data_IF_342718906395
#
_entry.id   IF_342718906395
#
_cell.length_a   1.000
_cell.length_b   1.000
_cell.length_c   1.000
_cell.angle_alpha   90.00
_cell.angle_beta   90.00
_cell.angle_gamma   90.00
#
_symmetry.space_group_name_H-M   'P 1'
#
loop_
_entity.id
_entity.type
_entity.pdbx_description
1 polymer ?
#
# COMPACT_ATOMS: atom_id res chain seq x y z
N UNK A 1 21.15 -21.01 -19.58
CA UNK A 1 20.79 -22.15 -18.69
C UNK A 1 19.86 -21.96 -17.48
N UNK A 2 18.49 -22.62 -18.07
CA UNK A 2 17.20 -22.11 -17.06
C UNK A 2 17.50 -23.21 -16.03
N UNK A 3 18.21 -23.20 -15.02
CA UNK A 3 18.49 -23.98 -13.95
C UNK A 3 17.18 -23.97 -13.02
N UNK A 4 16.08 -23.08 -12.82
CA UNK A 4 14.56 -23.15 -12.29
C UNK A 4 14.11 -24.28 -12.98
N UNK A 5 13.90 -24.69 -13.81
CA UNK A 5 13.19 -25.92 -14.83
C UNK A 5 13.90 -27.48 -13.93
N UNK A 6 14.73 -27.12 -13.64
CA UNK A 6 15.66 -28.24 -12.69
C UNK A 6 14.59 -28.93 -10.95
N UNK A 7 14.44 -27.43 -10.82
CA UNK A 7 13.41 -27.72 -9.90
C UNK A 7 12.09 -27.60 -9.61
N UNK A 8 11.59 -28.67 -10.79
CA UNK A 8 10.13 -28.88 -11.01
C UNK A 8 8.99 -27.72 -10.05
N UNK A 9 9.33 -29.06 -8.87
CA UNK A 9 7.64 -28.02 -7.74
C UNK A 9 7.92 -26.34 -7.64
N UNK A 10 9.14 -25.97 -7.46
CA UNK A 10 8.81 -24.36 -7.84
C UNK A 10 8.88 -23.80 -9.02
N UNK A 11 9.32 -24.05 -9.88
CA UNK A 11 8.93 -23.79 -11.19
C UNK A 11 7.72 -23.91 -11.61
N UNK A 12 6.94 -24.93 -11.40
CA UNK A 12 5.25 -25.18 -11.79
C UNK A 12 4.54 -24.05 -10.79
N UNK A 13 4.56 -24.38 -9.63
CA UNK A 13 4.05 -23.02 -8.66
C UNK A 13 4.27 -21.63 -9.19
N UNK A 14 5.35 -21.50 -9.80
CA UNK A 14 5.48 -20.10 -10.07
C UNK A 14 4.32 -19.61 -11.63
N UNK A 15 4.55 -20.63 -12.15
CA UNK A 15 4.04 -20.82 -13.35
C UNK A 15 2.43 -21.13 -13.77
N UNK A 16 1.70 -21.64 -12.67
CA UNK A 16 0.32 -21.67 -12.15
C UNK A 16 0.14 -19.82 -11.60
N UNK A 17 0.70 -19.42 -10.42
CA UNK A 17 0.63 -17.99 -10.04
C UNK A 17 0.84 -17.49 -11.81
N UNK A 18 1.82 -17.20 -12.49
CA UNK A 18 2.19 -16.36 -13.49
C UNK A 18 0.27 -16.43 -14.36
N UNK A 19 0.00 -17.66 -14.63
CA UNK A 19 -0.99 -18.29 -15.55
C UNK A 19 -2.37 -17.42 -14.51
N UNK A 20 -2.38 -17.24 -13.03
CA UNK A 20 -3.44 -16.56 -12.49
C UNK A 20 -3.33 -15.44 -12.71
N UNK A 21 -1.98 -14.62 -12.35
CA UNK A 21 -1.87 -13.10 -13.11
C UNK A 21 -3.17 -13.01 -13.97
N UNK A 22 -2.32 -13.58 -15.65
CA UNK A 22 -2.50 -13.49 -17.14
C UNK A 22 -3.79 -13.56 -17.01
N UNK A 23 -4.46 -14.70 -16.14
CA UNK A 23 -6.23 -14.79 -16.57
C UNK A 23 -6.65 -14.93 -15.21
N UNK A 24 -6.87 -13.50 -14.30
CA UNK A 24 -7.90 -12.85 -13.60
C UNK A 24 -7.45 -11.07 -13.24
N UNK A 25 -8.66 -10.32 -13.13
CA UNK A 25 -8.41 -8.89 -12.82
C UNK A 25 -7.82 -8.69 -11.48
N UNK A 26 -7.08 -8.15 -11.01
CA UNK A 26 -6.16 -7.81 -9.91
C UNK A 26 -7.10 -6.74 -8.99
N UNK A 27 -7.71 -6.50 -8.50
CA UNK A 27 -8.59 -5.78 -7.71
C UNK A 27 -7.91 -5.37 -6.33
N UNK A 28 -7.31 -5.99 -6.05
CA UNK A 28 -6.30 -5.38 -4.25
C UNK A 28 -6.10 -4.56 -4.56
N UNK A 29 -6.40 -3.69 -3.68
CA UNK A 29 -5.62 -2.05 -3.74
C UNK A 29 -4.40 -1.71 -3.36
N UNK A 30 -3.60 -2.97 -2.69
CA UNK A 30 -2.54 -2.98 -2.15
C UNK A 30 -1.36 -3.87 -2.81
N UNK A 31 -1.74 -4.15 -4.38
CA UNK A 31 -0.84 -5.25 -5.42
C UNK A 31 -0.83 -4.48 -6.79
N UNK A 32 -0.12 -4.82 -7.18
CA UNK A 32 0.77 -4.04 -8.83
C UNK A 32 1.50 -5.01 -9.38
N UNK A 33 1.70 -4.51 -10.86
CA UNK A 33 2.71 -5.28 -11.62
C UNK A 33 3.61 -4.87 -12.02
N UNK A 34 4.75 -5.19 -11.45
CA UNK A 34 5.93 -4.72 -11.78
C UNK A 34 6.71 -4.58 -13.05
N UNK A 35 7.60 -3.89 -13.53
CA UNK A 35 8.07 -4.15 -14.61
C UNK A 35 8.94 -5.39 -14.52
N UNK A 36 9.78 -5.65 -15.88
CA UNK A 36 11.02 -6.94 -16.10
C UNK A 36 12.02 -6.40 -15.61
N UNK A 37 12.34 -5.03 -15.80
CA UNK A 37 13.84 -4.00 -15.16
C UNK A 37 13.76 -4.56 -13.82
N UNK A 38 12.85 -4.12 -12.77
CA UNK A 38 12.38 -4.60 -11.40
C UNK A 38 12.38 -6.01 -10.94
N UNK A 39 12.23 -6.96 -12.02
CA UNK A 39 12.11 -8.32 -11.56
C UNK A 39 13.77 -8.74 -11.97
N UNK A 40 14.18 -8.12 -12.93
CA UNK A 40 15.52 -8.27 -13.22
C UNK A 40 16.37 -7.99 -12.44
N UNK A 41 16.13 -6.55 -11.72
CA UNK A 41 17.37 -6.32 -10.74
C UNK A 41 17.42 -7.16 -9.34
N UNK A 42 16.00 -7.87 -9.35
CA UNK A 42 15.92 -8.24 -7.35
C UNK A 42 16.16 -9.72 -7.84
N UNK A 43 16.27 -10.42 -9.24
CA UNK A 43 17.03 -11.77 -9.49
C UNK A 43 18.23 -11.63 -9.35
N UNK A 44 18.92 -10.20 -9.45
CA UNK A 44 20.56 -10.02 -9.65
C UNK A 44 21.19 -10.78 -8.80
N UNK A 45 22.88 -10.96 -9.59
CA UNK A 45 24.04 -11.38 -8.05
C UNK A 45 24.35 -10.65 -7.30
N UNK A 46 23.65 -9.60 -7.08
CA UNK A 46 23.91 -8.38 -5.56
C UNK A 46 23.02 -9.49 -4.40
N UNK A 47 21.79 -10.21 -4.44
CA UNK A 47 21.29 -11.54 -3.28
C UNK A 47 22.87 -11.84 -2.70
N UNK A 48 23.85 -12.13 -3.70
CA UNK A 48 25.06 -12.75 -2.76
C UNK A 48 25.85 -11.73 -1.92
N UNK A 49 25.82 -10.77 -2.08
CA UNK A 49 26.68 -9.69 -1.31
C UNK A 49 25.90 -9.02 0.27
N UNK A 50 26.92 -9.58 0.69
CA UNK A 50 26.87 -8.78 2.57
C UNK A 50 27.63 -7.80 2.87
N UNK A 51 26.13 -6.72 3.22
CA UNK A 51 26.34 -4.83 3.21
C UNK A 51 25.87 -4.83 4.78
N UNK A 52 26.27 -5.34 5.49
CA UNK A 52 25.83 -4.39 6.50
C UNK A 52 26.87 -2.96 7.08
N UNK A 53 25.97 -2.22 7.14
CA UNK A 53 26.19 -0.59 7.31
C UNK A 53 25.85 0.12 6.40
N UNK A 54 26.51 1.25 6.28
CA UNK A 54 25.83 2.18 5.18
C UNK A 54 27.10 2.72 3.70
N UNK A 55 26.48 3.03 2.97
CA UNK A 55 27.44 3.61 1.54
C UNK A 55 28.42 3.98 2.39
N UNK A 56 29.72 3.45 2.05
CA UNK A 56 31.05 4.00 2.66
C UNK A 56 31.15 4.38 4.05
N UNK A 57 30.57 3.14 4.62
CA UNK A 57 30.82 3.18 5.89
C UNK A 57 29.96 1.39 6.11
N UNK A 58 30.89 0.31 5.37
CA UNK A 58 30.23 -0.75 5.67
C UNK A 58 31.03 -1.71 6.53
N UNK A 59 30.94 -2.76 7.13
CA UNK A 59 31.33 -3.78 8.03
C UNK A 59 32.39 -4.77 7.11
N UNK A 60 31.86 -5.11 5.64
CA UNK A 60 32.25 -5.59 5.13
C UNK A 60 33.28 -4.87 3.87
N UNK A 61 34.19 -5.81 2.90
CA UNK A 61 34.82 -5.96 2.04
C UNK A 61 33.89 -5.66 1.06
N UNK A 62 34.69 -5.54 -0.46
CA UNK A 62 34.26 -5.52 -1.47
C UNK A 62 32.25 -4.72 -2.22
N UNK A 63 32.07 -3.58 -0.97
CA UNK A 63 31.39 -3.08 -1.39
C UNK A 63 31.02 -2.20 -2.26
N UNK A 64 31.80 -1.56 -3.06
CA UNK A 64 32.10 -0.51 -3.88
C UNK A 64 31.15 -0.94 -4.83
N UNK A 65 30.16 -1.57 -5.35
CA UNK A 65 29.51 -1.34 -5.86
C UNK A 65 27.83 -1.52 -5.74
N UNK A 66 27.55 -2.49 -4.59
CA UNK A 66 26.37 -2.11 -3.87
C UNK A 66 25.99 -0.78 -3.26
N UNK A 67 27.32 0.16 -3.06
CA UNK A 67 27.17 1.35 -2.53
C UNK A 67 26.52 2.34 -3.45
N UNK A 68 27.17 1.97 -4.69
CA UNK A 68 26.69 3.08 -5.90
C UNK A 68 25.17 2.42 -6.15
N UNK A 69 24.75 1.55 -5.78
CA UNK A 69 23.54 1.21 -6.32
C UNK A 69 22.48 1.86 -5.09
N UNK A 70 22.28 1.48 -3.61
CA UNK A 70 22.25 2.14 -2.41
C UNK A 70 22.05 3.58 -2.53
N UNK A 71 23.30 4.54 -2.83
CA UNK A 71 23.28 5.88 -3.14
C UNK A 71 21.83 6.30 -4.69
N UNK A 72 22.34 5.81 -5.80
CA UNK A 72 20.80 6.07 -6.65
C UNK A 72 19.21 5.78 -5.86
N UNK A 73 19.40 4.50 -4.65
CA UNK A 73 18.27 4.46 -4.38
C UNK A 73 17.76 5.50 -3.39
N UNK A 74 18.88 6.20 -2.74
CA UNK A 74 18.50 7.19 -2.16
C UNK A 74 18.34 8.52 -2.71
N UNK A 75 19.40 8.44 -3.67
CA UNK A 75 19.10 9.48 -4.18
C UNK A 75 17.86 10.14 -4.92
N UNK A 76 17.19 8.98 -5.69
CA UNK A 76 16.21 8.96 -6.45
C UNK A 76 14.77 8.90 -6.12
N UNK A 77 15.24 8.52 -4.39
CA UNK A 77 13.66 8.67 -3.70
C UNK A 77 13.70 9.89 -2.92
N UNK A 78 15.01 10.86 -2.56
CA UNK A 78 15.10 12.46 -2.40
C UNK A 78 14.18 12.55 -2.82
N UNK A 79 14.88 12.61 -4.79
CA UNK A 79 14.64 13.65 -5.54
C UNK A 79 12.53 13.54 -5.75
N UNK A 80 12.20 12.46 -6.12
CA UNK A 80 11.14 11.83 -5.96
C UNK A 80 10.21 12.31 -4.88
N UNK A 81 10.33 12.53 -3.76
CA UNK A 81 9.43 13.05 -2.75
C UNK A 81 9.99 14.35 -1.74
N UNK A 82 10.98 15.05 -2.09
CA UNK A 82 11.57 16.17 -1.77
C UNK A 82 12.14 15.93 -0.19
N UNK A 83 12.18 14.90 0.23
CA UNK A 83 13.06 14.25 1.41
C UNK A 83 14.67 14.70 1.72
N UNK A 84 14.82 15.06 2.73
CA UNK A 84 16.13 15.77 3.57
C UNK A 84 16.92 14.25 3.53
N UNK A 85 16.34 13.23 4.40
CA UNK A 85 16.94 11.98 4.98
C UNK A 85 16.42 10.75 4.36
N UNK A 86 16.84 10.11 3.37
CA UNK A 86 15.48 8.43 3.12
C UNK A 86 16.94 7.69 3.66
N UNK A 87 16.29 6.25 3.77
CA UNK A 87 16.72 5.17 4.69
C UNK A 87 16.26 3.83 3.60
N UNK A 88 16.66 3.33 2.66
CA UNK A 88 15.87 2.36 1.94
C UNK A 88 16.11 1.31 1.97
N UNK A 89 16.99 0.65 3.63
CA UNK A 89 17.42 -0.71 4.05
C UNK A 89 15.63 -1.34 4.23
N UNK A 90 14.80 -0.89 4.98
CA UNK A 90 13.87 -1.86 5.72
C UNK A 90 13.35 -2.88 4.40
N UNK A 91 12.76 -3.73 4.58
CA UNK A 91 12.88 -5.36 4.06
C UNK A 91 11.18 -4.97 4.02
N UNK A 92 10.27 -4.21 4.67
CA UNK A 92 8.71 -3.75 4.65
C UNK A 92 8.43 -2.84 4.88
N UNK A 93 7.33 -2.24 4.99
CA UNK A 93 6.70 -1.34 5.58
C UNK A 93 6.28 -1.32 6.76
N UNK A 94 5.76 -2.33 7.54
CA UNK A 94 5.60 -3.03 8.99
C UNK A 94 6.96 -2.78 9.65
N UNK A 95 8.66 -3.42 9.36
CA UNK A 95 9.68 -2.90 9.68
C UNK A 95 10.43 -1.36 9.87
N UNK A 96 9.64 -0.51 8.52
CA UNK A 96 9.97 0.58 8.68
C UNK A 96 9.12 1.54 9.24
N UNK A 97 7.64 1.41 9.82
CA UNK A 97 7.71 1.50 10.82
C UNK A 97 7.65 1.36 12.59
N UNK A 98 8.02 -0.54 12.70
CA UNK A 98 8.66 -0.64 13.93
C UNK A 98 10.17 0.26 14.04
N UNK A 99 10.75 0.16 13.08
CA UNK A 99 12.21 0.94 13.16
C UNK A 99 11.84 2.57 13.88
N UNK A 100 10.82 3.09 12.82
CA UNK A 100 10.86 4.42 13.63
C UNK A 100 10.34 4.54 14.70
N UNK A 101 9.58 3.69 15.43
CA UNK A 101 9.36 3.24 16.79
C UNK A 101 9.95 3.23 17.41
N UNK A 102 11.38 1.78 17.30
CA UNK A 102 11.84 1.61 18.66
C UNK A 102 12.83 2.52 18.25
N UNK A 103 13.44 3.60 17.46
CA UNK A 103 14.41 4.61 17.34
C UNK A 103 14.27 5.99 17.82
N UNK A 104 13.09 6.56 17.95
CA UNK A 104 12.10 7.30 18.56
C UNK A 104 11.33 7.02 19.89
N UNK A 105 10.70 6.23 20.49
CA UNK A 105 10.10 6.19 21.46
C UNK A 105 10.89 4.82 22.14
N UNK A 106 10.23 4.75 23.33
CA UNK A 106 10.35 3.73 24.40
C UNK A 106 9.15 3.06 24.81
N UNK A 107 9.14 1.82 24.92
CA UNK A 107 7.86 0.59 25.05
C UNK A 107 7.45 1.20 26.49
N UNK A 108 5.73 0.91 26.39
CA UNK A 108 4.80 1.84 26.92
C UNK A 108 4.58 3.30 26.37
N UNK A 109 5.25 3.69 25.83
CA UNK A 109 4.87 5.69 25.48
C UNK A 109 3.29 5.04 24.60
N UNK A 110 3.00 6.23 24.54
CA UNK A 110 1.31 6.55 24.05
C UNK A 110 1.55 6.65 22.65
N UNK A 111 1.03 6.53 21.49
CA UNK A 111 0.81 6.90 20.46
C UNK A 111 -0.62 6.69 20.46
N UNK A 112 -1.03 7.41 19.03
CA UNK A 112 -2.07 7.51 18.31
C UNK A 112 -2.34 7.18 16.81
N UNK A 113 -3.16 5.98 16.59
CA UNK A 113 -3.30 5.85 15.34
C UNK A 113 -4.51 5.46 14.50
N UNK A 114 -4.65 5.52 13.43
CA UNK A 114 -6.32 5.18 12.86
C UNK A 114 -6.85 4.32 13.41
N UNK A 115 -7.78 3.74 14.07
CA UNK A 115 -8.71 2.67 14.44
C UNK A 115 -8.50 1.31 12.74
N UNK A 116 -8.46 0.76 13.16
CA UNK A 116 -8.43 -0.82 12.18
C UNK A 116 -9.68 -0.82 11.38
N UNK A 117 -10.55 -0.56 12.14
CA UNK A 117 -11.82 -0.94 11.18
C UNK A 117 -11.95 0.13 10.41
N UNK A 118 -11.53 1.23 11.02
CA UNK A 118 -11.96 2.80 9.97
C UNK A 118 -11.31 2.83 8.96
N UNK A 119 -9.95 1.68 8.72
CA UNK A 119 -9.32 1.86 7.88
C UNK A 119 -8.14 2.09 7.97
N UNK A 120 -7.50 1.64 8.95
CA UNK A 120 -6.01 1.90 9.73
C UNK A 120 -5.13 1.03 9.50
N UNK A 121 -3.47 0.79 9.60
CA UNK A 121 -2.84 -0.77 9.35
C UNK A 121 -2.80 -0.94 10.60
N UNK A 122 -2.42 -2.45 10.41
CA UNK A 122 -2.44 -3.60 11.91
C UNK A 122 -1.14 -2.82 12.42
N UNK A 123 0.16 -2.60 11.86
CA UNK A 123 1.32 -1.73 12.48
C UNK A 123 1.07 -0.72 12.73
N UNK A 124 0.18 0.33 12.94
CA UNK A 124 -0.35 1.59 13.43
C UNK A 124 -0.84 1.20 14.88
N UNK A 125 -0.63 0.35 15.80
CA UNK A 125 -1.20 0.01 16.98
C UNK A 125 -2.49 -0.77 17.43
N UNK A 126 -2.22 -1.92 16.19
CA UNK A 126 -3.61 -3.09 16.39
C UNK A 126 -2.98 -3.59 17.30
N UNK A 127 -3.57 -4.37 18.40
CA UNK A 127 -3.68 -5.03 19.49
C UNK A 127 -2.84 -6.81 19.16
N UNK A 128 -3.39 -7.59 17.67
CA UNK A 128 -2.38 -8.38 17.41
C UNK A 128 -1.31 -8.40 16.83
N UNK A 129 -0.65 -7.05 16.86
CA UNK A 129 0.82 -6.58 16.24
C UNK A 129 1.32 -5.87 17.41
N UNK A 130 2.93 -6.15 16.84
CA UNK A 130 3.74 -5.88 17.54
C UNK A 130 3.76 -3.71 18.46
N UNK A 131 3.34 -3.26 17.33
CA UNK A 131 3.11 -2.09 17.90
C UNK A 131 2.37 -2.12 18.94
N UNK A 132 1.03 -2.65 19.21
CA UNK A 132 -0.07 -2.47 20.12
C UNK A 132 0.40 -2.93 21.24
N UNK A 133 1.34 -4.22 21.12
CA UNK A 133 1.97 -5.10 22.05
C UNK A 133 2.86 -4.47 23.31
N UNK A 134 3.61 -3.16 22.49
CA UNK A 134 4.53 -2.16 23.33
C UNK A 134 4.42 -1.46 23.36
N UNK A 135 3.25 -0.63 22.99
CA UNK A 135 3.23 0.97 22.79
C UNK A 135 1.67 1.03 23.42
N UNK A 136 1.12 2.20 24.35
CA UNK A 136 0.06 2.54 24.96
C UNK A 136 -0.76 3.03 23.90
N UNK A 137 -1.55 2.27 23.21
CA UNK A 137 -1.95 2.96 21.68
C UNK A 137 -3.76 3.32 21.98
N UNK A 138 -3.68 4.55 21.29
CA UNK A 138 -5.56 5.37 21.48
C UNK A 138 -5.63 5.61 20.24
N UNK A 139 -6.86 4.87 19.74
CA UNK A 139 -7.39 5.29 18.18
C UNK A 139 -7.84 6.42 18.12
N UNK A 140 -7.77 7.10 16.89
CA UNK A 140 -8.60 7.83 16.39
C UNK A 140 -9.42 7.52 15.00
N UNK A 141 -10.62 7.66 14.41
CA UNK A 141 -11.36 7.65 13.72
C UNK A 141 -12.11 8.37 12.93
N UNK A 142 -13.25 8.09 11.88
CA UNK A 142 -13.97 8.36 11.51
C UNK A 142 -15.39 8.81 12.03
N UNK A 143 -15.94 10.24 11.48
CA UNK A 143 -17.39 10.69 11.52
C UNK A 143 -18.28 9.65 11.45
N UNK A 144 -19.68 9.23 12.05
CA UNK A 144 -20.28 9.07 11.49
C UNK A 144 -21.13 8.70 10.66
N UNK A 145 -21.80 10.39 10.45
CA UNK A 145 -22.91 10.64 9.79
C UNK A 145 -21.88 11.14 8.10
N UNK A 146 -20.88 10.80 7.89
CA UNK A 146 -19.78 11.42 6.43
C UNK A 146 -19.10 10.27 6.35
N UNK A 147 -18.39 9.81 7.33
CA UNK A 147 -16.82 8.25 7.38
C UNK A 147 -16.04 9.25 6.89
N UNK A 148 -15.53 10.89 7.17
CA UNK A 148 -14.21 11.56 7.39
C UNK A 148 -13.48 11.32 8.50
N UNK A 149 -12.51 11.56 8.41
CA UNK A 149 -11.68 11.66 9.47
C UNK A 149 -12.32 12.66 10.41
N UNK A 150 -12.20 12.56 11.56
CA UNK A 150 -12.54 13.58 12.71
C UNK A 150 -11.82 14.02 13.11
N UNK A 151 -11.43 14.88 12.94
CA UNK A 151 -10.19 16.21 13.38
C UNK A 151 -10.25 16.42 14.71
N UNK A 152 -11.58 17.04 14.79
CA UNK A 152 -12.25 17.76 15.83
C UNK A 152 -12.01 16.75 17.30
N UNK A 153 -11.94 15.14 17.31
CA UNK A 153 -12.31 14.23 18.06
C UNK A 153 -10.63 13.87 18.20
N UNK A 154 -10.09 13.99 17.43
CA UNK A 154 -8.35 13.49 17.19
C UNK A 154 -7.84 14.72 18.16
N UNK A 155 -8.20 15.91 17.88
CA UNK A 155 -7.24 16.75 18.65
C UNK A 155 -7.54 16.99 20.03
N UNK A 156 -9.01 16.65 20.29
CA UNK A 156 -9.70 16.27 21.76
C UNK A 156 -8.93 15.38 22.53
N UNK A 157 -8.82 13.94 21.70
CA UNK A 157 -7.72 12.85 22.15
C UNK A 157 -6.41 13.13 22.78
N UNK A 158 -6.16 13.92 21.15
CA UNK A 158 -4.55 14.43 21.72
C UNK A 158 -4.04 14.89 23.14
N UNK A 159 -4.88 16.25 23.06
CA UNK A 159 -5.15 16.97 24.30
C UNK A 159 -5.18 16.38 25.73
N UNK A 160 -5.97 15.15 25.71
CA UNK A 160 -6.23 14.40 26.70
C UNK A 160 -4.98 13.32 26.93
N UNK A 161 -4.43 12.89 26.40
CA UNK A 161 -3.78 11.19 26.05
C UNK A 161 -2.56 12.32 25.76
N UNK A 162 -1.90 13.25 25.65
CA UNK A 162 -0.34 13.57 25.87
C UNK A 162 0.50 12.47 24.88
N UNK A 163 0.12 12.10 23.68
CA UNK A 163 1.14 11.42 22.86
C UNK A 163 2.25 11.64 22.61
N UNK A 164 3.16 10.53 22.30
CA UNK A 164 4.47 11.08 21.69
C UNK A 164 4.53 11.16 20.37
N UNK A 165 3.78 10.16 19.77
CA UNK A 165 3.82 10.04 18.04
C UNK A 165 2.30 9.81 17.57
N UNK A 166 2.13 10.75 16.62
CA UNK A 166 0.57 10.72 16.46
C UNK A 166 1.04 10.19 14.59
N UNK A 167 0.64 9.04 14.35
CA UNK A 167 0.56 8.42 12.96
C UNK A 167 -0.26 8.58 12.07
N UNK A 168 -0.71 9.45 10.98
CA UNK A 168 -1.53 9.53 9.78
C UNK A 168 -1.10 8.28 8.89
N UNK A 169 -1.81 8.63 7.87
CA UNK A 169 -1.90 7.55 6.67
C UNK A 169 -2.99 5.89 7.17
N UNK A 170 -3.21 5.47 5.83
CA UNK A 170 -4.40 4.11 6.33
C UNK A 170 -3.80 3.43 4.79
N UNK A 171 -4.87 2.11 5.11
CA UNK A 171 -5.24 1.31 4.42
C UNK A 171 -6.40 1.16 3.44
N UNK A 172 -7.14 1.24 4.33
CA UNK A 172 -8.70 1.21 3.28
C UNK A 172 -9.20 2.60 3.64
N UNK A 173 -9.23 4.04 3.59
CA UNK A 173 -9.56 5.15 4.00
C UNK A 173 -9.34 5.99 2.05
N UNK A 174 -10.58 6.25 1.37
CA UNK A 174 -10.69 6.49 0.01
C UNK A 174 -10.35 8.25 -0.45
N UNK A 175 -10.54 8.89 1.35
CA UNK A 175 -10.71 10.77 0.88
C UNK A 175 -8.95 11.22 1.02
N UNK A 176 -9.19 12.49 0.62
CA UNK A 176 -8.14 13.19 0.99
C UNK A 176 -7.63 13.34 2.58
N UNK A 177 -6.28 13.19 3.32
CA UNK A 177 -5.93 13.75 4.43
C UNK A 177 -5.60 14.79 4.50
N UNK A 178 -5.68 15.83 5.03
CA UNK A 178 -5.05 16.79 5.65
C UNK A 178 -4.18 16.58 6.62
N UNK A 179 -2.91 16.57 6.07
CA UNK A 179 -1.11 16.24 6.87
C UNK A 179 -0.71 17.85 7.34
N UNK A 180 -1.31 18.81 7.06
CA UNK A 180 -1.03 20.00 7.49
C UNK A 180 -1.71 20.48 8.46
N UNK A 181 -2.97 19.66 9.04
CA UNK A 181 -4.16 19.90 10.07
C UNK A 181 -3.80 18.76 10.90
N UNK A 182 -3.42 17.81 10.98
CA UNK A 182 -2.71 16.50 11.79
C UNK A 182 -1.30 16.93 12.54
N UNK A 183 -0.41 17.19 11.42
CA UNK A 183 0.98 17.68 12.06
C UNK A 183 0.50 18.59 13.28
N UNK A 184 -0.37 19.81 12.87
CA UNK A 184 -0.43 21.29 13.85
C UNK A 184 -1.15 20.52 15.15
N UNK A 185 -1.94 19.45 14.83
CA UNK A 185 -2.55 18.87 16.20
C UNK A 185 -1.23 18.10 16.97
N UNK A 186 -0.36 17.55 16.13
CA UNK A 186 0.68 16.94 16.79
C UNK A 186 1.45 17.29 17.39
N UNK A 187 2.16 18.19 16.87
CA UNK A 187 2.82 19.65 16.82
C UNK A 187 2.55 20.44 18.41
N UNK A 188 1.22 20.65 18.69
CA UNK A 188 0.17 21.41 19.86
C UNK A 188 0.73 20.65 20.93
N UNK A 189 0.31 19.15 20.96
CA UNK A 189 0.72 18.28 22.29
C UNK A 189 2.51 18.03 22.17
N UNK A 190 3.30 18.10 21.46
CA UNK A 190 4.89 18.19 21.58
C UNK A 190 5.09 16.57 21.07
N UNK A 191 3.74 15.91 20.32
CA UNK A 191 4.27 14.64 19.38
C UNK A 191 4.44 15.16 18.05
N UNK A 192 5.41 13.73 17.70
CA UNK A 192 5.85 13.75 16.73
C UNK A 192 4.87 13.37 15.93
N UNK A 193 4.75 13.67 14.71
CA UNK A 193 3.89 13.36 13.45
C UNK A 193 4.93 12.26 12.34
N UNK A 194 3.95 11.11 12.23
CA UNK A 194 4.83 10.32 11.61
C UNK A 194 3.55 10.41 10.26
N UNK A 195 3.55 9.88 9.17
CA UNK A 195 2.98 9.28 8.29
C UNK A 195 2.91 8.12 6.88
N UNK A 196 2.35 6.89 7.41
CA UNK A 196 2.53 6.09 6.56
C UNK A 196 1.72 6.35 5.15
N UNK A 197 2.68 6.97 4.21
CA UNK A 197 2.11 6.79 2.81
C UNK A 197 1.44 5.48 1.86
N UNK A 198 1.93 4.19 2.31
CA UNK A 198 2.21 3.09 1.76
C UNK A 198 1.36 2.61 0.77
N UNK A 199 -0.20 3.12 0.99
CA UNK A 199 -1.14 2.89 0.20
C UNK A 199 -1.06 3.75 -1.14
N UNK A 200 -0.70 5.20 -0.86
CA UNK A 200 -1.25 6.51 -1.80
C UNK A 200 0.47 6.91 -2.33
N UNK A 201 1.45 6.28 -1.79
CA UNK A 201 2.74 7.01 -2.07
C UNK A 201 2.84 6.77 -3.74
N UNK A 202 2.78 6.12 -4.39
CA UNK A 202 2.55 6.36 -6.11
C UNK A 202 1.88 7.07 -6.36
N UNK A 203 0.69 8.01 -5.87
CA UNK A 203 -0.09 9.40 -6.25
C UNK A 203 0.86 10.71 -5.80
N UNK A 204 1.24 10.48 -3.96
CA UNK A 204 2.15 11.40 -4.40
C UNK A 204 3.23 11.71 -5.02
N UNK A 205 4.46 10.61 -5.25
CA UNK A 205 5.18 10.98 -6.44
C UNK A 205 4.69 11.57 -7.80
N UNK A 206 3.31 10.79 -8.31
CA UNK A 206 2.70 11.14 -9.63
C UNK A 206 2.06 12.62 -9.41
N UNK A 207 2.34 13.46 -8.05
CA UNK A 207 1.53 14.68 -8.04
C UNK A 207 -0.19 14.44 -7.93
N UNK A 208 -0.54 13.45 -7.47
CA UNK A 208 -2.45 13.36 -8.05
C UNK A 208 -2.56 13.07 -6.38
N UNK A 209 -2.06 13.08 -5.41
CA UNK A 209 -2.27 13.31 -3.96
C UNK A 209 -1.21 14.11 -3.36
N UNK A 210 -1.86 14.82 -2.42
CA UNK A 210 -0.67 15.94 -1.36
C UNK A 210 0.30 15.21 -0.58
N UNK A 211 1.75 15.76 -0.29
CA UNK A 211 2.52 15.02 -0.03
C UNK A 211 2.85 15.38 1.57
N UNK A 212 2.96 14.49 2.84
CA UNK A 212 2.98 14.26 4.14
C UNK A 212 4.19 15.19 3.85
N UNK A 213 5.64 14.84 2.80
CA UNK A 213 6.69 15.18 3.73
C UNK A 213 7.04 16.64 4.07
N UNK A 214 6.65 17.70 3.55
CA UNK A 214 6.78 18.76 4.34
C UNK A 214 6.06 19.30 5.79
N UNK A 215 5.11 18.35 6.27
CA UNK A 215 4.28 18.84 7.31
C UNK A 215 4.89 17.43 8.16
N UNK A 216 5.41 16.15 7.87
CA UNK A 216 5.88 15.43 8.96
C UNK A 216 7.13 15.49 9.42
N UNK A 217 7.47 14.86 10.62
CA UNK A 217 8.75 14.50 11.23
C UNK A 217 9.42 13.28 10.51
N UNK A 218 8.23 12.01 10.27
CA UNK A 218 8.96 10.94 9.24
C UNK A 218 7.82 10.47 8.57
N UNK A 219 8.31 10.18 7.00
CA UNK A 219 7.46 9.83 6.22
C UNK A 219 7.81 7.69 6.18
N UNK A 220 7.07 7.18 6.37
CA UNK A 220 7.40 5.97 5.51
C UNK A 220 6.53 4.88 4.53
N UNK A 221 6.80 4.45 3.95
CA UNK A 221 6.33 3.69 2.55
C UNK A 221 6.44 2.45 2.59
N UNK A 222 5.83 1.85 2.05
CA UNK A 222 6.16 0.67 0.83
C UNK A 222 6.46 0.61 -0.45
N UNK A 223 7.54 -0.10 -1.35
CA UNK A 223 7.63 0.38 -2.45
C UNK A 223 6.93 -0.28 -3.34
N UNK A 224 6.33 -1.21 -3.04
CA UNK A 224 5.49 -2.33 -3.97
C UNK A 224 4.06 -2.60 -3.85
N UNK A 225 3.21 -0.92 -4.10
CA UNK A 225 1.81 -0.46 -4.22
C UNK A 225 1.46 0.01 -5.04
N UNK A 226 1.12 1.53 -4.72
CA UNK A 226 1.00 2.43 -5.82
C UNK A 226 2.13 3.08 -6.60
N UNK A 227 3.74 2.62 -5.70
CA UNK A 227 4.95 3.02 -6.38
C UNK A 227 5.37 1.84 -7.29
N UNK A 228 4.54 0.28 -8.03
CA UNK A 228 4.67 -0.09 -8.42
C UNK A 228 6.38 -0.78 -8.57
N UNK A 229 6.89 -0.74 -7.23
CA UNK A 229 8.28 -1.56 -7.10
C UNK A 229 8.60 -2.96 -7.04
N UNK A 230 9.41 -3.09 -6.10
CA UNK A 230 9.88 -4.30 -5.23
C UNK A 230 9.20 -4.14 -3.76
N UNK A 231 9.07 -5.66 -3.46
CA UNK A 231 8.39 -5.60 -2.26
C UNK A 231 9.72 -5.19 -1.06
N UNK A 232 9.01 -4.41 -0.77
CA UNK A 232 10.00 -3.41 0.61
C UNK A 232 9.59 -2.53 0.90
N UNK A 233 10.14 -1.67 2.09
CA UNK A 233 9.75 -0.15 2.18
C UNK A 233 10.93 0.56 2.33
N UNK A 234 10.70 1.87 2.72
CA UNK A 234 11.86 3.00 3.17
C UNK A 234 10.86 4.02 4.39
N UNK A 235 12.16 4.60 4.95
CA UNK A 235 11.66 5.70 5.83
C UNK A 235 12.49 6.93 5.33
N UNK A 236 11.83 7.94 5.08
CA UNK A 236 12.12 9.39 4.81
C UNK A 236 11.92 10.33 6.41
N UNK A 237 12.73 10.78 6.44
CA UNK A 237 12.50 12.09 7.96
C UNK A 237 13.65 13.30 7.63
N UNK A 238 13.09 14.19 8.69
CA UNK A 238 14.05 15.47 9.13
C UNK A 238 15.56 14.87 9.39
N UNK A 239 16.04 15.88 8.42
CA UNK A 239 17.48 15.49 9.10
C UNK A 239 17.93 15.56 10.47
N UNK A 240 17.44 16.33 11.61
CA UNK A 240 17.58 16.05 12.71
C UNK A 240 17.23 14.60 13.65
N UNK A 241 16.60 13.93 12.53
CA UNK A 241 16.06 12.02 13.08
C UNK A 241 17.49 11.35 12.27
N UNK A 242 17.66 11.90 11.27
CA UNK A 242 18.60 10.72 10.33
C UNK A 242 19.02 9.51 11.08
N UNK A 243 20.11 10.40 11.92
CA UNK A 243 20.92 9.55 13.18
C UNK A 243 20.26 8.28 13.43
N UNK A 244 19.06 8.79 14.11
CA UNK A 244 18.52 8.05 15.16
C UNK A 244 17.48 6.64 13.99
N UNK A 245 17.04 7.06 13.50
CA UNK A 245 16.25 6.02 12.39
C UNK A 245 17.23 5.33 11.69
N UNK A 246 18.62 5.81 11.26
CA UNK A 246 19.76 5.10 10.76
C UNK A 246 20.17 3.85 11.63
N UNK A 247 20.60 3.80 13.05
CA UNK A 247 20.56 3.46 14.16
C UNK A 247 19.40 2.31 14.05
N UNK A 248 18.61 2.77 14.38
CA UNK A 248 17.37 2.24 14.72
C UNK A 248 17.17 0.76 13.68
N UNK A 249 17.15 1.46 12.06
CA UNK A 249 17.63 -0.12 11.21
C UNK A 249 18.53 -0.74 11.20
N UNK A 250 19.77 -0.08 11.15
CA UNK A 250 20.96 -0.74 11.43
C UNK A 250 22.00 -0.49 12.33
N UNK A 251 22.25 -1.06 13.21
CA UNK A 251 21.95 -2.44 13.69
C UNK A 251 20.89 -2.52 14.71
N UNK A 252 19.97 -1.82 14.82
CA UNK A 252 18.90 -1.90 15.63
C UNK A 252 17.71 -3.48 15.33
N UNK A 253 17.28 -3.04 14.40
CA UNK A 253 16.53 -4.17 14.15
C UNK A 253 16.69 -5.32 12.76
N UNK A 254 17.59 -4.75 12.04
CA UNK A 254 18.22 -5.35 10.87
C UNK A 254 19.68 -5.64 11.39
N UNK A 255 20.08 -6.44 10.35
CA UNK A 255 21.64 -7.65 9.97
C UNK A 255 21.70 -6.59 8.75
N UNK A 256 22.05 -7.57 7.31
CA UNK A 256 22.67 -7.38 6.05
C UNK A 256 21.69 -6.75 5.07
N UNK A 257 21.16 -5.69 4.78
CA UNK A 257 20.01 -4.94 3.57
C UNK A 257 20.26 -6.12 2.75
N UNK A 258 19.16 -6.11 1.98
CA UNK A 258 18.50 -7.00 0.95
C UNK A 258 19.38 -5.84 -0.76
N UNK A 259 20.60 -6.45 -0.94
CA UNK A 259 20.98 -5.12 -2.13
C UNK A 259 20.26 -5.42 -3.36
N UNK A 260 20.25 -6.58 -4.07
CA UNK A 260 19.32 -7.05 -5.16
C UNK A 260 17.89 -6.41 -5.01
N UNK A 261 16.71 -6.23 -3.56
CA UNK A 261 15.92 -5.22 -3.55
C UNK A 261 15.96 -4.09 -3.47
N UNK A 262 17.27 -3.41 -2.61
CA UNK A 262 17.57 -2.41 -3.26
C UNK A 262 17.78 -1.66 -4.22
N UNK A 263 18.49 -2.47 -5.40
CA UNK A 263 18.52 -2.08 -6.90
C UNK A 263 17.17 -2.64 -7.68
N UNK A 264 15.92 -3.08 -7.38
CA UNK A 264 14.72 -3.04 -8.00
C UNK A 264 14.22 -1.95 -7.23
N UNK A 265 14.72 -1.11 -5.69
CA UNK A 265 13.89 -0.22 -6.11
C UNK A 265 14.61 1.32 -6.08
N UNK A 266 15.61 1.04 -6.60
CA UNK A 266 16.88 1.98 -7.52
C UNK A 266 16.04 2.34 -8.96
N UNK A 267 15.66 1.13 -9.77
CA UNK A 267 15.26 1.21 -10.73
C UNK A 267 13.55 1.89 -10.92
N UNK A 268 12.50 1.04 -9.88
CA UNK A 268 11.15 1.52 -9.52
C UNK A 268 11.33 2.99 -9.48
N UNK A 269 12.19 3.72 -8.54
CA UNK A 269 12.27 5.09 -8.39
C UNK A 269 12.71 5.84 -9.83
N UNK A 270 13.75 4.94 -10.20
CA UNK A 270 14.32 5.49 -11.40
C UNK A 270 12.60 5.36 -13.01
N UNK A 271 11.80 4.83 -12.70
CA UNK A 271 10.63 4.64 -13.41
C UNK A 271 9.64 6.00 -13.10
N UNK A 272 9.44 5.45 -12.15
CA UNK A 272 8.62 6.27 -10.74
C UNK A 272 8.68 8.22 -11.04
N UNK A 273 10.12 8.75 -11.78
CA UNK A 273 10.32 10.09 -11.83
C UNK A 273 9.99 9.95 -13.21
N UNK A 274 9.35 9.22 -13.83
CA UNK A 274 9.53 9.61 -15.55
C UNK A 274 7.87 10.48 -15.40
N UNK A 275 7.58 11.14 -16.46
CA UNK A 275 6.49 11.58 -16.98
C UNK A 275 5.00 10.67 -17.24
N UNK A 276 6.13 9.30 -17.80
CA UNK A 276 4.68 7.93 -18.12
C UNK A 276 4.35 7.74 -16.54
N UNK A 277 5.28 8.05 -15.66
CA UNK A 277 4.47 7.75 -14.46
C UNK A 277 3.60 8.66 -13.68
N UNK A 278 3.67 9.64 -14.38
CA UNK A 278 2.80 10.98 -13.65
C UNK A 278 1.77 10.51 -14.18
N UNK A 279 1.42 10.36 -15.55
CA UNK A 279 0.32 9.78 -16.26
C UNK A 279 -0.65 8.65 -15.96
N UNK A 280 0.17 7.75 -15.46
CA UNK A 280 -0.23 6.43 -14.89
C UNK A 280 -1.18 6.71 -13.47
N UNK A 281 0.05 7.86 -12.46
CA UNK A 281 -0.83 7.84 -10.92
C UNK A 281 -2.10 8.62 -11.57
N UNK A 282 -2.23 9.38 -12.52
CA UNK A 282 -3.74 10.25 -13.10
C UNK A 282 -4.26 9.40 -13.28
N UNK A 283 -4.37 8.27 -14.38
CA UNK A 283 -5.10 7.31 -14.75
C UNK A 283 -5.73 6.41 -13.51
N UNK A 284 -4.48 5.81 -13.04
CA UNK A 284 -5.65 5.27 -11.39
C UNK A 284 -6.64 5.87 -10.75
N UNK A 285 -6.33 7.09 -10.32
CA UNK A 285 -7.51 8.47 -10.08
C UNK A 285 -8.53 8.07 -11.13
N UNK A 286 -8.86 8.50 -12.28
CA UNK A 286 -9.83 8.38 -13.09
C UNK A 286 -10.09 6.88 -12.99
N UNK A 287 -9.72 5.63 -13.27
CA UNK A 287 -9.88 4.34 -13.15
C UNK A 287 -11.21 4.20 -11.25
N UNK A 288 -10.53 4.53 -11.05
CA UNK A 288 -11.20 4.49 -9.66
C UNK A 288 -12.26 5.29 -9.60
N UNK A 289 -12.30 6.64 -9.45
CA UNK A 289 -13.21 7.08 -9.57
C UNK A 289 -14.54 6.81 -10.68
N UNK A 290 -13.88 6.44 -11.78
CA UNK A 290 -15.30 5.63 -12.79
C UNK A 290 -15.75 4.17 -11.80
N UNK A 291 -15.04 3.40 -11.70
CA UNK A 291 -15.81 2.29 -10.52
C UNK A 291 -16.70 2.45 -9.43
N UNK A 292 -16.02 3.28 -8.94
CA UNK A 292 -16.97 4.29 -7.65
C UNK A 292 -18.16 4.66 -7.99
N UNK A 293 -17.96 5.77 -9.17
CA UNK A 293 -19.33 6.42 -9.51
C UNK A 293 -20.15 5.36 -10.28
N UNK A 294 -19.81 4.12 -11.15
CA UNK A 294 -20.99 3.20 -11.58
C UNK A 294 -21.25 2.09 -11.08
N UNK A 295 -20.50 1.28 -9.99
CA UNK A 295 -20.83 0.92 -8.48
C UNK A 295 -22.00 1.24 -7.88
N UNK A 296 -22.06 2.64 -7.91
CA UNK A 296 -23.29 3.93 -6.99
C UNK A 296 -24.35 3.67 -8.31
N UNK A 297 -24.56 4.02 -9.17
CA UNK A 297 -25.31 4.02 -10.41
C UNK A 297 -25.76 2.50 -9.91
N UNK A 298 -25.17 1.88 -9.62
CA UNK A 298 -26.27 0.34 -9.48
C UNK A 298 -26.78 0.05 -7.93
N UNK A 299 -26.35 1.00 -7.53
CA UNK A 299 -27.10 0.77 -6.12
C UNK A 299 -26.30 0.16 -5.02
N UNK A 300 -24.87 -0.09 -5.32
CA UNK A 300 -23.83 -0.37 -3.97
C UNK A 300 -23.33 0.66 -3.42
N UNK A 301 -23.07 0.71 -2.46
CA UNK A 301 -23.35 2.19 -1.55
C UNK A 301 -21.55 1.96 -1.20
N UNK A 302 -21.03 3.14 -1.53
CA UNK A 302 -19.27 3.22 -1.38
C UNK A 302 -19.12 4.50 -0.13
N UNK A 303 -18.21 3.63 0.75
CA UNK A 303 -18.09 4.59 1.96
C UNK A 303 -17.48 5.56 1.56
N UNK A 304 -17.51 6.77 2.67
CA UNK A 304 -17.88 8.54 2.36
C UNK A 304 -18.00 8.57 0.82
N UNK A 305 -18.90 8.44 0.22
CA UNK A 305 -20.07 8.73 -0.59
C UNK A 305 -18.79 8.45 -1.91
N UNK A 306 -17.60 7.81 -1.72
CA UNK A 306 -16.87 7.89 -3.11
C UNK A 306 -15.36 7.68 -2.80
N UNK A 307 -14.51 7.95 -3.65
CA UNK A 307 -13.04 8.05 -3.30
C UNK A 307 -12.79 9.37 -4.05
N UNK A 308 -10.89 9.71 -3.96
CA UNK A 308 -10.28 10.35 -4.38
C UNK A 308 -8.72 9.95 -4.31
N UNK A 309 -8.89 9.03 -4.26
CA UNK A 309 -7.74 7.87 -4.38
C UNK A 309 -7.78 6.64 -5.07
N UNK A 310 -6.57 5.99 -5.07
CA UNK A 310 -6.53 4.46 -5.89
C UNK A 310 -7.79 3.49 -5.04
N UNK A 311 -8.26 3.45 -4.15
CA UNK A 311 -8.80 2.40 -3.33
C UNK A 311 -9.92 3.06 -2.90
N UNK A 312 -10.96 2.26 -3.17
CA UNK A 312 -12.73 2.18 -2.22
C UNK A 312 -12.95 1.19 -1.53
N UNK A 313 -13.85 1.68 -0.14
CA UNK A 313 -14.44 0.14 0.20
C UNK A 313 -16.50 0.25 -0.17
N UNK A 314 -16.74 -0.66 -0.85
CA UNK A 314 -17.84 -1.19 -1.28
C UNK A 314 -18.88 -1.90 -0.01
N UNK A 315 -19.89 -1.28 0.42
CA UNK A 315 -20.97 -1.55 1.42
C UNK A 315 -21.66 -3.05 1.01
N UNK A 316 -21.19 -4.21 1.27
CA UNK A 316 -21.81 -4.99 0.84
C UNK A 316 -23.35 -5.58 1.82
N UNK A 317 -23.28 -4.85 2.75
CA UNK A 317 -24.66 -4.94 3.33
C UNK A 317 -25.61 -4.51 3.40
N UNK A 318 -25.16 -3.51 2.89
CA UNK A 318 -26.41 -2.80 1.61
C UNK A 318 -27.51 -3.40 0.99
N UNK A 319 -26.59 -4.52 0.23
CA UNK A 319 -27.11 -5.60 -1.03
C UNK A 319 -27.59 -6.53 -0.27
N UNK A 320 -27.51 -7.13 0.97
CA UNK A 320 -28.02 -8.20 1.58
C UNK A 320 -26.96 -9.02 1.48
N UNK A 321 -25.53 -9.23 1.01
CA UNK A 321 -24.80 -9.92 1.75
C UNK A 321 -23.43 -9.60 2.17
N UNK A 322 -22.64 -10.55 2.64
CA UNK A 322 -21.14 -9.99 3.68
C UNK A 322 -20.31 -10.17 2.52
N UNK A 323 -19.04 -9.09 3.02
CA UNK A 323 -17.94 -9.07 2.27
C UNK A 323 -17.31 -10.53 1.79
N UNK A 324 -17.37 -11.39 2.69
CA UNK A 324 -17.36 -12.72 2.75
C UNK A 324 -17.78 -13.53 1.49
N UNK A 325 -18.93 -13.00 1.18
CA UNK A 325 -19.83 -13.55 0.14
C UNK A 325 -19.30 -12.78 -1.28
N UNK A 326 -18.95 -11.75 -1.20
CA UNK A 326 -18.82 -10.96 -2.51
C UNK A 326 -17.23 -11.43 -3.01
N UNK A 327 -16.71 -11.59 -1.70
CA UNK A 327 -15.04 -12.19 -2.29
C UNK A 327 -15.01 -13.61 -2.49
N UNK A 328 -15.80 -14.44 -2.40
CA UNK A 328 -15.86 -15.66 -2.98
C UNK A 328 -16.07 -15.57 -3.99
N UNK A 329 -17.61 -14.94 -4.40
CA UNK A 329 -17.97 -15.20 -5.64
C UNK A 329 -16.99 -14.48 -7.00
N UNK A 330 -16.45 -13.22 -6.53
CA UNK A 330 -15.78 -12.60 -7.55
C UNK A 330 -14.16 -13.11 -7.82
N UNK A 331 -13.93 -14.23 -6.89
CA UNK A 331 -12.95 -15.26 -7.34
C UNK A 331 -13.03 -16.02 -7.90
N UNK A 332 -14.35 -16.17 -8.37
CA UNK A 332 -14.98 -17.84 -8.70
C UNK A 332 -14.87 -17.07 -10.27
N UNK A 333 -15.40 -15.61 -10.43
CA UNK A 333 -15.36 -15.29 -11.81
C UNK A 333 -14.54 -14.77 -12.41
N UNK A 334 -12.97 -15.08 -11.42
CA UNK A 334 -12.02 -14.04 -12.08
C UNK A 334 -11.36 -12.98 -11.35
N UNK A 335 -11.90 -12.38 -10.19
CA UNK A 335 -11.80 -11.11 -10.28
C UNK A 335 -10.87 -11.35 -8.72
N UNK A 336 -10.09 -11.10 -8.25
CA UNK A 336 -9.21 -11.19 -7.15
C UNK A 336 -9.24 -9.25 -6.14
N UNK A 337 -10.33 -9.84 -5.41
CA UNK A 337 -10.05 -8.91 -4.20
C UNK A 337 -10.49 -9.28 -2.96
N UNK A 338 -10.21 -8.46 -1.79
CA UNK A 338 -10.59 -8.95 -0.42
C UNK A 338 -11.40 -7.92 0.26
N UNK A 339 -12.23 -9.45 1.48
CA UNK A 339 -13.16 -8.36 2.45
C UNK A 339 -12.25 -7.82 3.23
N UNK A 340 -13.50 -6.12 3.70
CA UNK A 340 -12.60 -5.33 4.17
C UNK A 340 -14.22 -5.20 5.67
N UNK A 341 -13.65 -4.79 6.71
CA UNK A 341 -14.50 -4.03 7.60
C UNK A 341 -14.69 -2.75 7.30
N UNK A 342 -15.82 -2.35 7.18
CA UNK A 342 -16.32 -1.08 7.22
C UNK A 342 -16.44 -0.17 8.48
N UNK A 343 -16.49 1.67 8.42
CA UNK A 343 -16.65 2.10 9.58
C UNK A 343 -17.95 1.73 10.45
N UNK A 344 -17.91 1.74 11.60
CA UNK A 344 -18.77 1.36 12.71
C UNK A 344 -19.52 -0.66 12.44
N UNK A 345 -18.21 -1.49 11.93
CA UNK A 345 -18.28 -2.83 11.52
C UNK A 345 -19.22 -3.38 12.71
N UNK A 346 -20.06 -4.16 12.42
CA UNK A 346 -20.69 -5.10 13.66
C UNK A 346 -20.27 -6.65 13.30
N UNK A 347 -20.01 -6.87 12.28
CA UNK A 347 -20.08 -8.43 12.03
C UNK A 347 -18.11 -8.73 12.51
N UNK A 348 -17.62 -9.66 12.64
CA UNK A 348 -16.24 -10.45 13.10
C UNK A 348 -15.33 -10.04 11.86
N UNK A 349 -14.14 -9.82 11.84
CA UNK A 349 -12.76 -9.87 10.89
C UNK A 349 -12.93 -10.75 9.83
N UNK A 350 -13.44 -11.99 9.93
CA UNK A 350 -13.62 -12.95 9.33
C UNK A 350 -14.63 -12.85 7.97
N UNK A 351 -15.44 -12.41 8.77
CA UNK A 351 -16.59 -12.29 7.82
C UNK A 351 -16.79 -10.58 6.64
N UNK A 352 -16.68 -9.81 7.99
CA UNK A 352 -16.93 -8.37 6.78
C UNK A 352 -18.06 -7.84 6.38
N UNK A 353 -18.51 -6.21 6.58
CA UNK A 353 -19.20 -6.25 5.84
C UNK A 353 -18.80 -5.20 4.41
N UNK A 354 -18.09 -5.33 4.19
CA UNK A 354 -17.06 -4.75 2.98
C UNK A 354 -16.19 -5.41 2.16
N UNK A 355 -16.51 -4.64 0.82
CA UNK A 355 -15.43 -5.37 -0.19
C UNK A 355 -13.84 -3.76 -0.26
N UNK A 356 -12.66 -4.08 -0.29
CA UNK A 356 -11.78 -3.16 -1.03
C UNK A 356 -11.30 -3.11 -2.16
N UNK A 357 -11.57 -2.61 -2.73
CA UNK A 357 -11.24 -2.91 -4.36
C UNK A 357 -10.11 -1.24 -4.47
N UNK A 358 -9.46 -1.44 -5.61
CA UNK A 358 -8.48 -0.63 -5.78
C UNK A 358 -8.16 -1.08 -7.87
N UNK A 359 -7.42 -0.08 -8.37
CA UNK A 359 -7.12 0.17 -9.62
C UNK A 359 -5.77 -0.01 -10.11
N UNK A 360 -4.63 0.41 -9.39
CA UNK A 360 -3.41 0.40 -9.63
C UNK A 360 -2.94 -0.91 -10.21
N UNK A 361 -3.23 -2.05 -10.11
CA UNK A 361 -2.81 -3.42 -10.81
C UNK A 361 -3.52 -3.50 -12.72
N UNK A 362 -4.71 -2.88 -12.51
CA UNK A 362 -5.41 -3.53 -13.68
C UNK A 362 -4.78 -1.75 -14.56
N UNK A 363 -4.15 -0.77 -13.90
CA UNK A 363 -3.99 0.33 -14.81
C UNK A 363 -3.13 0.03 -15.12
N UNK A 364 -1.63 -0.30 -14.40
CA UNK A 364 -0.60 -0.81 -15.13
C UNK A 364 -0.93 -2.02 -15.95
N UNK A 365 -1.83 -2.86 -15.69
CA UNK A 365 -2.30 -3.47 -17.26
C UNK A 365 -2.62 -2.98 -18.27
N UNK A 366 -3.19 -1.79 -18.21
CA UNK A 366 -3.38 -0.88 -19.48
C UNK A 366 -5.08 -0.85 -19.25
N UNK A 367 -5.58 -0.75 -18.69
CA UNK A 367 -7.59 -0.77 -19.00
C UNK A 367 -7.51 0.94 -18.32
N UNK A 368 -8.62 1.20 -18.97
CA UNK A 368 -9.07 2.76 -18.73
C UNK A 368 -10.30 2.88 -18.18
N UNK A 369 -11.08 4.35 -18.92
CA UNK A 369 -12.40 4.21 -18.13
C UNK A 369 -13.55 3.44 -18.13
N UNK A 370 -13.37 3.13 -19.28
CA UNK A 370 -14.49 2.67 -20.23
C UNK A 370 -14.86 0.65 -19.62
N UNK A 371 -13.00 0.17 -19.56
CA UNK A 371 -12.82 -1.12 -19.10
C UNK A 371 -13.41 -1.06 -17.22
N UNK A 372 -13.57 0.17 -17.07
CA UNK A 372 -13.58 -0.06 -15.69
C UNK A 372 -15.37 0.16 -15.20
N UNK A 373 -15.65 0.97 -16.11
CA UNK A 373 -17.11 0.84 -16.28
C UNK A 373 -17.77 -0.69 -17.00
N UNK A 374 -17.18 -1.64 -17.24
CA UNK A 374 -17.36 -2.71 -17.77
C UNK A 374 -16.65 -3.91 -16.12
N UNK A 375 -15.97 -3.61 -15.44
CA UNK A 375 -15.65 -4.46 -14.90
C UNK A 375 -16.31 -3.70 -13.24
N UNK A 376 -16.90 -2.46 -13.33
CA UNK A 376 -18.14 -2.18 -12.26
C UNK A 376 -19.24 -2.68 -12.66
N UNK A 377 -19.92 -3.08 -13.65
CA UNK A 377 -21.15 -3.71 -14.35
C UNK A 377 -20.56 -5.00 -13.74
N UNK A 378 -20.01 -5.86 -14.70
CA UNK A 378 -19.44 -6.95 -13.92
C UNK A 378 -19.58 -7.40 -12.26
N UNK A 379 -18.79 -6.61 -11.70
CA UNK A 379 -19.07 -6.91 -9.74
C UNK A 379 -20.18 -6.64 -9.77
N UNK A 380 -21.02 -5.21 -9.84
CA UNK A 380 -22.36 -5.71 -9.53
C UNK A 380 -23.21 -6.70 -9.87
N UNK A 381 -23.37 -7.10 -11.26
CA UNK A 381 -23.94 -8.02 -11.70
C UNK A 381 -24.17 -9.52 -10.71
N UNK A 382 -22.61 -9.80 -10.23
CA UNK A 382 -22.84 -11.01 -10.11
C UNK A 382 -23.04 -10.81 -8.39
N UNK A 383 -22.17 -9.40 -7.80
CA UNK A 383 -22.59 -9.37 -6.12
C UNK A 383 -24.12 -9.53 -5.60
N UNK A 384 -25.09 -9.10 -6.64
CA UNK A 384 -26.45 -9.12 -6.54
C UNK A 384 -26.79 -10.83 -6.89
N UNK A 385 -26.21 -10.94 -7.32
CA UNK A 385 -26.75 -12.75 -8.33
C UNK A 385 -25.95 -13.91 -7.57
N UNK A 386 -25.41 -13.93 -6.25
CA UNK A 386 -24.25 -14.86 -6.08
C UNK A 386 -24.74 -16.55 -6.17
N UNK A 387 -25.63 -16.97 -6.22
CA UNK A 387 -25.62 -17.82 -6.53
C UNK A 387 -26.15 -18.55 -8.10
N UNK A 388 -26.29 -17.49 -8.66
CA UNK A 388 -27.13 -17.74 -9.85
C UNK A 388 -25.64 -17.69 -11.57
N UNK A 389 -26.06 -19.76 -11.24
CA UNK A 389 -24.62 -20.23 -12.17
C UNK A 389 -24.37 -19.50 -13.63
N UNK A 390 -25.74 -19.22 -14.34
CA UNK A 390 -25.59 -18.47 -15.43
C UNK A 390 -25.02 -16.75 -15.77
N UNK A 391 -25.19 -16.32 -14.80
CA UNK A 391 -24.97 -15.26 -14.23
C UNK A 391 -23.78 -15.01 -14.33
N UNK A 392 -22.98 -16.11 -12.98
CA UNK A 392 -21.47 -16.08 -12.65
C UNK A 392 -20.91 -16.54 -14.35
N UNK A 393 -21.16 -17.25 -14.87
CA UNK A 393 -20.49 -17.97 -16.35
C UNK A 393 -20.25 -16.58 -17.18
N UNK A 394 -21.37 -15.77 -17.22
CA UNK A 394 -21.56 -15.12 -18.31
C UNK A 394 -20.35 -13.88 -17.84
N UNK A 395 -20.56 -13.52 -16.61
CA UNK A 395 -19.25 -12.74 -15.75
C UNK A 395 -18.30 -13.34 -16.18
N UNK A 396 -17.66 -14.42 -15.81
CA UNK A 396 -16.34 -15.13 -16.23
C UNK A 396 -15.52 -14.97 -17.45
N UNK A 397 -16.96 -14.97 -18.23
CA UNK A 397 -16.77 -15.03 -19.67
C UNK A 397 -15.81 -13.81 -19.94
N UNK A 398 -17.06 -12.28 -19.76
CA UNK A 398 -16.46 -10.98 -19.74
C UNK A 398 -14.99 -10.72 -19.34
N UNK A 399 -15.11 -11.08 -17.96
CA UNK A 399 -13.43 -11.60 -17.23
C UNK A 399 -12.13 -11.65 -18.21
N UNK A 400 -12.15 -13.17 -18.64
CA UNK A 400 -11.48 -13.71 -19.79
C UNK A 400 -11.21 -12.51 -20.73
N UNK A 401 -12.43 -12.22 -21.37
CA UNK A 401 -12.45 -11.07 -22.58
C UNK A 401 -11.28 -9.87 -22.37
N UNK A 402 -11.62 -9.48 -21.14
CA UNK A 402 -10.76 -8.33 -20.41
C UNK A 402 -8.98 -8.71 -20.13
N UNK A 403 -9.16 -9.76 -19.58
CA UNK A 403 -7.68 -10.13 -19.72
C UNK A 403 -6.92 -10.70 -20.91
N UNK A 404 -7.60 -11.13 -21.76
CA UNK A 404 -7.09 -11.33 -23.22
C UNK A 404 -6.71 -10.32 -23.83
N UNK A 405 -7.80 -8.94 -23.70
CA UNK A 405 -7.56 -7.85 -24.48
C UNK A 405 -6.35 -6.90 -23.84
N UNK A 406 -5.93 -7.43 -22.91
CA UNK A 406 -4.52 -6.87 -22.07
C UNK A 406 -3.86 -7.57 -21.38
N UNK A 407 -2.91 -8.43 -22.42
CA UNK A 407 -2.06 -9.62 -21.70
C UNK A 407 -1.06 -9.07 -20.90
N UNK A 408 -0.55 -9.56 -20.39
CA UNK A 408 -0.09 -9.50 -18.96
C UNK A 408 1.56 -10.56 -19.42
N UNK A 409 2.79 -10.43 -19.45
CA UNK A 409 4.46 -10.33 -19.40
C UNK A 409 4.39 -11.77 -20.65
N UNK A 410 3.70 -11.15 -21.58
CA UNK A 410 3.84 -12.46 -23.09
C UNK A 410 5.31 -12.90 -23.04
N UNK A 411 6.63 -12.01 -22.95
CA UNK A 411 7.58 -12.75 -22.85
C UNK A 411 8.06 -13.52 -21.67
N UNK A 412 7.40 -14.02 -21.26
CA UNK A 412 7.76 -14.93 -19.76
C UNK A 412 6.84 -16.01 -19.78
#
# INVERSE_FOLDING_TARGET
MNHLKDDKPVYEAIQEELNRQRNKLEMIASENIVSYAVMEAQGSVLTNKYAEGYPGKRYYGGCEFVDKVERLAIDRAKELFGAEHVNVQPHSGSQANFAVYYGLLKPGDTMMGMNLTDGGHLSHGSPVNISGNYFNVVPYGVRKDDELLDYEAMEKIAKEVQPKLIIGGTSAYSRIIDFERMAAIAHEVGALFMVDMAHFAGLVAGGEYPSPVPYADIVTTTTHKTLRGPRGGIIMCREKYAKAIDKAVFPGMQGGPLMHVIAAKAVAFGEDLSDDFKQYAKQIKKNEKVLSDELQKQGIRVVSGGTDTHVLLADMKAIGITGKVAQNVLDEIGITANRNTIPFETLSPFVTSGIRLGSPALTTRGLKEEDFKEVADIIATVVKNPEDAAIKASCADRVAALCKKYPLYEDL
#
